data_IF_194019111132
#
_entry.id   IF_194019111132
#
_cell.length_a   1.000
_cell.length_b   1.000
_cell.length_c   1.000
_cell.angle_alpha   90.00
_cell.angle_beta   90.00
_cell.angle_gamma   90.00
#
_symmetry.space_group_name_H-M   'P 1'
#
loop_
_entity.id
_entity.type
_entity.pdbx_description
1 polymer ?
#
# COMPACT_ATOMS: atom_id res chain seq x y z
N UNK A 1 6.36 8.52 -12.89
CA UNK A 1 5.07 7.79 -12.58
C UNK A 1 5.38 7.33 -11.22
N UNK A 2 4.44 7.55 -9.74
CA UNK A 2 4.96 6.67 -8.63
C UNK A 2 4.08 5.34 -8.87
N UNK A 3 4.95 4.42 -8.58
CA UNK A 3 4.46 3.10 -8.56
C UNK A 3 2.87 2.40 -7.87
N UNK A 4 1.97 2.83 -8.44
CA UNK A 4 0.78 2.48 -7.87
C UNK A 4 0.48 0.81 -7.55
N UNK A 5 0.44 0.17 -6.73
CA UNK A 5 -0.06 -1.33 -7.10
C UNK A 5 -2.07 -1.15 -6.98
N UNK A 6 -2.34 -1.07 -7.83
CA UNK A 6 -3.44 -0.64 -8.68
C UNK A 6 -4.33 -2.27 -8.58
N UNK A 7 -3.53 -3.31 -8.67
CA UNK A 7 -4.38 -4.91 -9.20
C UNK A 7 -4.04 -5.59 -7.55
N UNK A 8 -3.35 -5.33 -6.67
CA UNK A 8 -3.17 -6.06 -5.50
C UNK A 8 -3.27 -5.38 -4.26
N UNK A 9 -4.14 -4.67 -3.92
CA UNK A 9 -4.02 -3.52 -2.57
C UNK A 9 -4.02 -4.66 -1.11
N UNK A 10 -3.55 -5.69 -1.08
CA UNK A 10 -3.46 -7.11 -0.06
C UNK A 10 -3.29 -6.23 1.69
N UNK A 11 -3.72 -4.71 1.92
CA UNK A 11 -3.59 -4.20 3.24
C UNK A 11 -4.85 -4.88 4.02
N UNK A 12 -4.15 -5.17 5.15
CA UNK A 12 -5.16 -6.31 6.10
C UNK A 12 -5.88 -5.29 7.20
N UNK A 13 -5.46 -3.92 7.27
CA UNK A 13 -6.73 -2.84 7.50
C UNK A 13 -7.70 -2.30 7.19
N UNK A 14 -8.59 -3.19 6.80
CA UNK A 14 -9.52 -3.38 6.32
C UNK A 14 -10.65 -1.70 6.67
N UNK A 15 -10.60 -1.62 8.22
CA UNK A 15 -10.85 -0.57 8.52
C UNK A 15 -10.51 0.97 8.65
N UNK A 16 -8.99 0.40 7.35
CA UNK A 16 -8.94 1.95 6.71
C UNK A 16 -9.64 2.44 5.52
N UNK A 17 -10.14 3.86 5.84
CA UNK A 17 -10.25 4.85 4.67
C UNK A 17 -10.04 4.23 3.06
N UNK A 18 -8.77 4.47 3.37
CA UNK A 18 -8.12 4.56 2.05
C UNK A 18 -7.65 2.75 1.50
N UNK A 19 -8.39 1.54 2.17
CA UNK A 19 -8.39 0.62 1.85
C UNK A 19 -9.04 0.13 0.17
N UNK A 20 -8.02 -0.21 0.14
CA UNK A 20 -8.63 -0.92 -1.74
C UNK A 20 -7.86 0.55 -2.53
N UNK A 21 -7.42 1.32 -2.09
CA UNK A 21 -7.23 2.73 -2.29
C UNK A 21 -5.54 2.97 -2.69
N UNK A 22 -4.55 1.85 -3.22
CA UNK A 22 -3.50 1.54 -3.05
C UNK A 22 -2.52 2.94 -3.51
N UNK A 23 -3.07 3.99 -4.29
CA UNK A 23 -2.33 5.13 -4.25
C UNK A 23 -2.52 6.07 -3.13
N UNK A 24 -3.25 6.48 -3.09
CA UNK A 24 -3.74 7.44 -1.95
C UNK A 24 -2.77 6.56 -0.82
N UNK A 25 -3.08 5.76 -0.44
CA UNK A 25 -2.55 4.86 0.72
C UNK A 25 -0.93 4.82 0.59
N UNK A 26 -0.36 4.78 -0.22
CA UNK A 26 1.60 5.30 -0.88
C UNK A 26 1.68 5.90 -0.85
N UNK A 27 1.09 7.44 -1.60
CA UNK A 27 1.02 8.87 -1.07
C UNK A 27 0.95 9.28 0.33
N UNK A 28 -0.26 8.81 1.01
CA UNK A 28 -0.09 9.20 2.45
C UNK A 28 1.19 8.57 3.43
N UNK A 29 1.25 7.57 3.50
CA UNK A 29 2.54 6.54 3.73
C UNK A 29 3.74 7.24 3.31
N UNK A 30 4.16 7.61 2.17
CA UNK A 30 5.40 8.15 1.60
C UNK A 30 6.10 9.03 2.18
N UNK A 31 5.44 9.91 3.30
CA UNK A 31 5.92 10.37 4.51
C UNK A 31 6.25 10.18 5.44
N UNK A 32 5.82 8.74 5.97
CA UNK A 32 6.23 7.65 6.87
C UNK A 32 7.30 6.64 6.61
N UNK A 33 8.33 6.79 7.59
CA UNK A 33 9.32 5.31 7.31
C UNK A 33 8.78 4.22 6.87
N UNK A 34 8.84 3.64 5.63
CA UNK A 34 8.67 1.87 5.13
C UNK A 34 7.65 2.28 4.13
N UNK A 35 7.85 1.14 3.67
CA UNK A 35 6.87 0.59 2.07
C UNK A 35 5.54 0.41 3.12
N UNK A 36 4.47 0.88 2.42
CA UNK A 36 2.79 0.53 2.59
C UNK A 36 2.89 -1.26 2.22
N UNK A 37 1.65 -1.86 3.10
CA UNK A 37 1.59 -3.73 2.98
C UNK A 37 1.51 -3.71 1.58
N UNK A 38 0.81 -3.14 0.64
CA UNK A 38 0.67 -3.50 -0.98
C UNK A 38 2.23 -3.27 -1.52
N UNK A 39 2.86 -2.46 -1.07
CA UNK A 39 4.38 -2.23 -1.73
C UNK A 39 5.58 -3.14 -0.96
N UNK A 40 4.88 -3.68 0.30
CA UNK A 40 5.89 -5.24 0.51
C UNK A 40 5.39 -6.39 -0.15
N UNK A 41 6.59 -6.37 -1.23
CA UNK A 41 6.90 -7.53 -1.41
C UNK A 41 6.55 -8.87 -0.94
N UNK A 42 5.77 -9.63 -1.18
CA UNK A 42 5.25 -11.20 -0.65
C UNK A 42 6.48 -12.19 -0.93
N UNK A 43 7.53 -11.46 -1.27
CA UNK A 43 8.65 -12.82 -1.37
C UNK A 43 9.31 -12.81 0.06
N UNK A 44 8.75 -13.43 0.16
CA UNK A 44 10.05 -14.30 1.42
C UNK A 44 9.21 -15.52 1.77
N UNK A 45 8.89 -16.90 0.45
CA UNK A 45 8.56 -17.72 1.22
C UNK A 45 10.09 -18.06 1.63
#
# INVERSE_FOLDING_TARGET
MANCNEENCTCPKTDCERHGKCCECINFHRSQEGKVFCMRDQESK
#
